data_IF_256031384928
#
_entry.id   IF_256031384928
#
_cell.length_a   1.000
_cell.length_b   1.000
_cell.length_c   1.000
_cell.angle_alpha   90.00
_cell.angle_beta   90.00
_cell.angle_gamma   90.00
#
_symmetry.space_group_name_H-M   'P 1'
#
loop_
_entity.id
_entity.type
_entity.pdbx_description
1 polymer ?
#
# COMPACT_ATOMS: atom_id res chain seq x y z
N UNK A 1 12.83 -29.01 24.00
CA UNK A 1 12.77 -28.58 22.37
C UNK A 1 14.08 -28.17 22.14
N UNK A 2 15.27 -28.58 21.85
CA UNK A 2 16.85 -28.19 21.74
C UNK A 2 16.81 -27.28 20.32
N UNK A 3 16.54 -25.33 19.97
CA UNK A 3 16.77 -25.27 18.55
C UNK A 3 18.18 -24.72 18.70
N UNK A 4 19.02 -25.85 17.95
CA UNK A 4 20.34 -26.03 17.90
C UNK A 4 20.74 -24.46 17.31
N UNK A 5 22.09 -23.88 17.74
CA UNK A 5 22.29 -22.60 16.92
C UNK A 5 23.35 -22.82 16.03
N UNK A 6 23.98 -24.10 15.79
CA UNK A 6 24.48 -24.53 14.15
C UNK A 6 23.46 -25.41 13.59
N UNK A 7 23.11 -25.16 12.51
CA UNK A 7 22.62 -26.22 11.95
C UNK A 7 20.83 -25.96 11.80
N UNK A 8 20.41 -25.19 13.01
CA UNK A 8 19.22 -24.97 13.40
C UNK A 8 18.13 -23.67 12.18
N UNK A 9 19.40 -23.21 11.37
CA UNK A 9 18.60 -22.28 10.57
C UNK A 9 19.54 -22.33 9.13
N UNK A 10 19.40 -22.75 8.16
CA UNK A 10 20.04 -23.09 7.08
C UNK A 10 19.62 -22.56 5.52
N UNK A 11 20.63 -20.94 4.99
CA UNK A 11 20.36 -20.35 4.48
C UNK A 11 20.79 -21.00 2.94
N UNK A 12 20.05 -21.25 2.29
CA UNK A 12 20.75 -22.15 0.85
C UNK A 12 20.75 -20.70 -0.17
N UNK A 13 21.99 -20.51 -1.12
CA UNK A 13 22.05 -19.74 -2.63
C UNK A 13 20.85 -19.86 -3.50
N UNK A 14 21.07 -21.54 -3.39
CA UNK A 14 19.76 -21.95 -4.53
C UNK A 14 18.22 -21.99 -4.43
N UNK A 15 17.49 -21.33 -5.34
CA UNK A 15 15.77 -21.52 -5.56
C UNK A 15 15.84 -22.96 -5.60
N UNK A 16 14.53 -22.91 -4.39
CA UNK A 16 13.77 -24.11 -4.87
C UNK A 16 12.45 -24.23 -6.59
N UNK A 17 12.26 -25.36 -7.03
CA UNK A 17 11.70 -25.51 -7.70
C UNK A 17 10.41 -24.61 -8.49
N UNK A 18 9.48 -24.10 -7.95
CA UNK A 18 8.32 -23.17 -8.16
C UNK A 18 8.18 -21.59 -8.20
N UNK A 19 9.63 -21.32 -6.44
CA UNK A 19 9.64 -19.73 -6.32
C UNK A 19 11.07 -19.71 -5.79
N UNK A 20 11.17 -18.48 -6.10
CA UNK A 20 12.70 -18.01 -5.94
C UNK A 20 12.79 -17.62 -4.58
N UNK A 21 11.56 -17.65 -3.66
CA UNK A 21 11.28 -17.40 -2.27
C UNK A 21 10.53 -18.51 -1.56
N UNK A 22 11.73 -19.30 -1.18
CA UNK A 22 10.64 -20.52 -0.97
C UNK A 22 11.49 -20.97 0.14
N UNK A 23 11.00 -21.40 1.49
CA UNK A 23 11.44 -22.69 2.76
C UNK A 23 10.50 -23.24 3.02
N UNK A 24 11.85 -24.17 3.57
CA UNK A 24 11.65 -25.29 4.33
C UNK A 24 11.51 -26.12 5.65
N UNK A 25 10.65 -26.19 6.52
CA UNK A 25 10.62 -26.53 7.08
C UNK A 25 10.54 -28.08 7.82
N UNK A 26 11.45 -28.55 8.61
CA UNK A 26 11.43 -29.86 8.98
C UNK A 26 11.27 -29.87 10.17
N UNK A 27 10.60 -30.61 11.25
CA UNK A 27 10.60 -31.32 12.46
C UNK A 27 11.38 -32.65 12.76
N UNK A 28 12.10 -32.58 13.70
CA UNK A 28 13.09 -34.20 13.98
C UNK A 28 12.76 -34.40 15.39
N UNK A 29 12.60 -35.86 15.36
CA UNK A 29 12.88 -36.58 16.80
C UNK A 29 13.96 -37.58 16.71
N UNK A 30 15.41 -36.78 17.27
CA UNK A 30 16.56 -37.36 17.48
C UNK A 30 17.01 -36.88 15.42
N UNK A 31 17.72 -37.77 15.15
CA UNK A 31 17.96 -37.51 13.54
C UNK A 31 17.09 -37.98 12.51
N UNK A 32 15.82 -38.35 13.20
CA UNK A 32 14.52 -38.97 12.02
C UNK A 32 13.77 -37.30 11.83
N UNK A 33 13.72 -36.86 10.45
CA UNK A 33 12.93 -36.07 9.77
C UNK A 33 11.35 -36.61 10.48
N UNK A 34 10.34 -36.14 11.05
CA UNK A 34 9.18 -36.61 11.32
C UNK A 34 8.41 -35.40 10.58
N UNK A 35 8.80 -34.60 10.05
CA UNK A 35 7.73 -33.72 9.22
C UNK A 35 8.88 -33.09 8.37
N UNK A 36 7.94 -32.60 7.13
CA UNK A 36 8.81 -31.69 6.18
C UNK A 36 7.83 -30.99 5.52
N UNK A 37 7.93 -29.60 5.42
CA UNK A 37 6.60 -29.06 4.57
C UNK A 37 7.37 -27.98 4.14
N UNK A 38 7.51 -27.70 2.45
CA UNK A 38 7.62 -26.41 1.79
C UNK A 38 6.76 -25.31 1.74
N UNK A 39 7.19 -23.74 2.06
CA UNK A 39 6.52 -22.86 1.90
C UNK A 39 6.99 -21.69 1.02
N UNK A 40 6.30 -21.03 -0.02
CA UNK A 40 6.40 -20.41 -0.66
C UNK A 40 6.00 -18.52 -0.40
N UNK A 41 6.86 -17.82 -0.58
CA UNK A 41 6.32 -16.44 -0.02
C UNK A 41 5.97 -15.51 -1.81
N UNK A 42 4.87 -15.61 -2.30
CA UNK A 42 4.66 -15.08 -3.66
C UNK A 42 4.58 -14.05 -3.63
N UNK A 43 4.78 -12.89 -2.39
CA UNK A 43 4.97 -11.25 -2.53
C UNK A 43 3.53 -11.15 -1.51
N UNK A 44 3.75 -9.59 -1.14
CA UNK A 44 2.56 -9.17 -0.28
C UNK A 44 2.13 -9.64 1.48
N UNK A 45 3.13 -10.36 1.71
CA UNK A 45 2.74 -10.95 2.76
C UNK A 45 1.85 -12.37 2.09
N UNK A 46 1.74 -13.25 1.50
CA UNK A 46 1.22 -13.84 1.23
C UNK A 46 2.05 -15.27 1.17
N UNK A 47 1.62 -16.91 1.28
CA UNK A 47 2.74 -17.75 1.65
C UNK A 47 1.60 -18.75 1.27
N UNK A 48 2.20 -19.83 0.68
CA UNK A 48 1.27 -21.15 0.08
C UNK A 48 2.49 -22.26 0.45
N UNK A 49 1.81 -23.12 0.40
CA UNK A 49 2.52 -24.32 0.57
C UNK A 49 2.82 -25.21 -1.03
N UNK A 50 3.68 -26.35 -1.13
CA UNK A 50 3.78 -26.53 -2.19
C UNK A 50 2.50 -27.82 -2.85
N UNK A 51 1.89 -28.00 -2.58
CA UNK A 51 0.69 -28.84 -2.67
C UNK A 51 -0.26 -27.73 -3.80
N UNK A 52 -0.52 -26.38 -2.75
CA UNK A 52 -1.51 -25.44 -3.47
C UNK A 52 -0.75 -24.29 -3.99
N UNK A 53 0.37 -24.43 -4.73
CA UNK A 53 0.94 -23.46 -5.37
C UNK A 53 0.79 -23.78 -6.74
N UNK A 54 -0.16 -21.89 -7.33
CA UNK A 54 -0.45 -22.09 -8.65
C UNK A 54 -2.21 -22.51 -8.50
N UNK A 55 -2.79 -23.35 -7.21
CA UNK A 55 -4.05 -23.54 -7.32
C UNK A 55 -4.77 -22.41 -6.95
N UNK A 56 -5.58 -21.78 -7.86
CA UNK A 56 -6.74 -20.74 -7.44
C UNK A 56 -7.27 -20.92 -5.94
N UNK A 57 -7.56 -20.09 -5.11
CA UNK A 57 -8.13 -20.72 -3.63
C UNK A 57 -9.24 -20.40 -4.05
N UNK A 58 -9.92 -21.60 -4.12
CA UNK A 58 -11.61 -22.16 -4.78
C UNK A 58 -12.81 -21.57 -3.74
N UNK A 59 -12.30 -20.53 -3.12
CA UNK A 59 -13.60 -19.72 -2.83
C UNK A 59 -13.96 -18.39 -3.54
N UNK A 60 -14.86 -18.33 -4.67
CA UNK A 60 -15.16 -17.35 -5.55
C UNK A 60 -16.62 -17.00 -4.37
N UNK A 61 -16.07 -15.95 -3.56
CA UNK A 61 -16.57 -14.98 -2.60
C UNK A 61 -17.81 -14.30 -3.58
N UNK A 62 -18.99 -14.75 -3.16
CA UNK A 62 -19.76 -13.66 -4.50
C UNK A 62 -20.36 -12.25 -4.02
N UNK A 63 -19.78 -11.38 -4.27
CA UNK A 63 -19.96 -10.28 -3.86
C UNK A 63 -21.14 -9.40 -4.82
N UNK A 64 -21.85 -8.72 -4.30
CA UNK A 64 -23.10 -7.79 -5.55
C UNK A 64 -21.96 -7.02 -6.95
N UNK A 65 -21.36 -6.51 -6.81
CA UNK A 65 -21.20 -6.00 -7.82
C UNK A 65 -19.34 -6.58 -8.25
N UNK A 66 -19.35 -7.71 -8.48
CA UNK A 66 -18.01 -8.36 -9.20
C UNK A 66 -17.51 -7.67 -10.41
N UNK A 67 -16.38 -6.90 -10.64
CA UNK A 67 -15.51 -6.66 -11.40
C UNK A 67 -14.08 -7.13 -11.91
N UNK A 68 -14.14 -7.44 -13.29
CA UNK A 68 -12.58 -7.55 -13.69
C UNK A 68 -11.85 -6.38 -14.83
N UNK A 69 -12.83 -5.68 -15.09
CA UNK A 69 -12.12 -4.14 -15.64
C UNK A 69 -12.70 -3.39 -15.24
N UNK A 70 -11.86 -2.34 -15.30
CA UNK A 70 -12.17 -0.61 -15.20
C UNK A 70 -13.53 -0.39 -15.90
N UNK A 71 -13.73 -0.77 -16.82
CA UNK A 71 -14.96 -0.45 -17.73
C UNK A 71 -15.66 -1.00 -16.75
N UNK A 72 -16.05 -2.60 -16.59
CA UNK A 72 -16.63 -3.39 -15.95
C UNK A 72 -17.51 -2.32 -14.22
N UNK A 73 -16.02 -1.76 -13.67
CA UNK A 73 -16.68 -0.72 -12.76
C UNK A 73 -17.31 0.29 -12.88
N UNK A 74 -16.60 0.89 -14.03
CA UNK A 74 -17.41 2.30 -14.06
C UNK A 74 -18.94 1.89 -14.33
N UNK A 75 -19.21 0.81 -15.50
CA UNK A 75 -20.28 0.43 -16.25
C UNK A 75 -21.11 0.47 -14.84
N UNK A 76 -21.25 -0.56 -13.73
CA UNK A 76 -21.85 -0.51 -12.14
C UNK A 76 -21.89 0.89 -11.72
N UNK A 77 -20.55 1.67 -11.90
CA UNK A 77 -21.05 3.29 -10.94
C UNK A 77 -22.08 3.98 -11.70
N UNK A 78 -22.20 3.84 -13.12
CA UNK A 78 -23.23 4.60 -13.78
C UNK A 78 -24.26 4.33 -13.72
N UNK A 79 -24.73 2.74 -13.27
CA UNK A 79 -25.73 2.05 -13.78
C UNK A 79 -26.29 2.10 -12.05
N UNK A 80 -25.58 2.12 -10.90
CA UNK A 80 -26.49 2.06 -9.89
C UNK A 80 -26.19 3.84 -9.04
N UNK A 81 -25.44 4.56 -9.53
CA UNK A 81 -25.15 6.33 -9.26
C UNK A 81 -24.29 5.94 -7.52
N UNK A 82 -23.77 4.73 -7.54
CA UNK A 82 -22.39 4.86 -6.63
C UNK A 82 -21.25 5.35 -6.84
N UNK A 83 -20.42 5.89 -5.90
CA UNK A 83 -19.17 6.10 -6.65
C UNK A 83 -18.03 5.17 -6.16
N UNK A 84 -16.99 5.43 -6.41
CA UNK A 84 -15.60 3.61 -6.68
C UNK A 84 -16.36 3.42 -5.03
N UNK A 85 -15.90 4.66 -4.35
CA UNK A 85 -15.94 3.66 -3.02
C UNK A 85 -17.44 3.55 -2.15
N UNK A 86 -18.12 4.10 -2.72
CA UNK A 86 -19.76 3.48 -2.41
C UNK A 86 -19.60 1.93 -2.91
N UNK A 87 -19.22 1.71 -3.93
CA UNK A 87 -19.06 0.57 -4.79
C UNK A 87 -18.78 -0.52 -3.75
N UNK A 88 -17.34 -0.48 -3.90
CA UNK A 88 -16.37 -0.97 -3.03
C UNK A 88 -16.83 -1.44 -1.42
N UNK A 89 -17.67 -0.42 -1.21
CA UNK A 89 -18.63 -0.54 0.51
C UNK A 89 -19.24 -1.76 -0.15
N UNK A 90 -20.04 -1.41 -0.85
CA UNK A 90 -20.89 -2.52 -0.76
C UNK A 90 -20.77 -4.19 -1.03
N UNK A 91 -19.77 -4.03 -1.83
CA UNK A 91 -18.45 -5.39 -2.03
C UNK A 91 -18.41 -6.01 -0.52
N UNK A 92 -17.81 -5.51 0.32
CA UNK A 92 -17.10 -5.01 1.66
C UNK A 92 -18.26 -5.66 2.69
N UNK A 93 -19.43 -4.40 2.69
CA UNK A 93 -20.55 -4.98 3.62
C UNK A 93 -20.86 -6.72 3.47
N UNK A 94 -20.72 -7.00 1.77
CA UNK A 94 -20.83 -8.18 1.59
C UNK A 94 -20.29 -9.63 2.23
N UNK A 95 -19.48 -9.35 2.96
CA UNK A 95 -18.29 -9.99 3.38
C UNK A 95 -18.19 -10.24 4.85
N UNK A 96 -18.35 -8.34 5.10
CA UNK A 96 -18.23 -8.08 6.58
C UNK A 96 -18.97 -7.29 6.94
N UNK A 97 -19.18 -7.01 8.40
CA UNK A 97 -19.88 -5.96 8.66
C UNK A 97 -19.74 -4.52 9.07
N UNK A 98 -20.35 -3.50 8.95
CA UNK A 98 -20.01 -1.91 8.97
C UNK A 98 -19.69 -1.52 10.14
N UNK A 99 -19.65 -2.34 10.84
CA UNK A 99 -18.65 -2.10 12.34
C UNK A 99 -17.45 -2.83 11.99
N UNK A 100 -16.92 -3.66 11.56
CA UNK A 100 -15.55 -4.42 11.39
C UNK A 100 -14.93 -3.97 10.44
N UNK A 101 -15.40 -3.23 9.30
CA UNK A 101 -14.91 -2.41 8.29
C UNK A 101 -14.48 -1.39 9.08
N UNK A 102 -15.44 -0.63 9.80
CA UNK A 102 -14.87 1.06 10.39
C UNK A 102 -13.62 0.86 11.44
N UNK A 103 -13.65 0.27 12.37
CA UNK A 103 -12.73 -0.73 12.83
C UNK A 103 -11.22 -1.12 12.29
N UNK A 104 -11.24 -1.58 11.85
CA UNK A 104 -10.50 -1.63 10.63
C UNK A 104 -9.27 -0.58 9.98
N UNK A 105 -10.46 0.00 9.64
CA UNK A 105 -9.60 1.25 8.78
C UNK A 105 -9.61 2.16 9.64
N UNK A 106 -10.11 2.49 10.97
CA UNK A 106 -8.93 3.34 12.19
C UNK A 106 -8.35 2.61 12.33
N UNK A 107 -8.21 1.04 12.70
CA UNK A 107 -6.90 0.73 12.87
C UNK A 107 -5.65 1.03 12.07
N UNK A 108 -5.99 0.51 10.47
CA UNK A 108 -5.02 0.95 9.48
C UNK A 108 -4.35 2.73 9.69
N UNK A 109 -5.09 3.38 10.13
CA UNK A 109 -5.12 4.72 9.92
C UNK A 109 -4.02 5.22 11.12
N UNK A 110 -4.67 5.10 12.12
CA UNK A 110 -4.01 5.19 13.50
C UNK A 110 -2.66 4.47 13.36
N UNK A 111 -2.52 3.50 12.58
CA UNK A 111 -0.85 2.75 12.31
C UNK A 111 -0.23 3.55 11.37
N UNK A 112 -0.97 3.88 10.29
CA UNK A 112 -0.11 4.55 9.56
C UNK A 112 0.19 6.17 9.81
N UNK A 113 -0.62 6.94 11.05
CA UNK A 113 -0.38 8.10 11.59
C UNK A 113 0.56 7.96 12.55
N UNK A 114 1.09 7.08 12.94
CA UNK A 114 2.02 6.64 14.08
C UNK A 114 3.55 6.59 13.56
N UNK A 115 3.28 5.65 12.62
CA UNK A 115 4.57 5.73 11.85
C UNK A 115 4.96 6.81 11.10
N UNK A 116 4.31 7.70 10.90
CA UNK A 116 4.57 8.63 10.31
C UNK A 116 5.50 9.51 11.49
N UNK A 117 4.44 10.12 12.54
CA UNK A 117 5.05 10.00 14.40
C UNK A 117 6.27 10.11 14.12
N UNK A 118 6.12 8.27 14.19
CA UNK A 118 7.55 7.38 14.92
C UNK A 118 8.72 8.27 13.61
N UNK A 119 8.82 8.17 11.98
CA UNK A 119 9.52 8.52 11.87
C UNK A 119 10.30 9.44 11.71
N UNK A 120 9.37 10.92 11.40
CA UNK A 120 9.25 11.96 11.93
C UNK A 120 10.18 12.41 13.31
N UNK A 121 9.91 11.91 13.95
CA UNK A 121 11.19 12.51 15.61
C UNK A 121 12.14 11.32 15.82
N UNK A 122 12.39 10.37 15.08
CA UNK A 122 13.55 8.85 14.96
C UNK A 122 14.49 9.67 14.10
N UNK A 123 15.77 10.28 15.09
CA UNK A 123 17.10 10.64 14.25
C UNK A 123 17.81 9.36 14.35
N UNK A 124 19.36 9.62 13.43
CA UNK A 124 19.91 8.40 13.84
C UNK A 124 20.53 7.58 11.55
N UNK A 125 20.91 6.60 12.08
CA UNK A 125 21.73 5.69 10.53
C UNK A 125 20.80 4.16 10.47
N UNK A 126 19.93 4.26 9.26
CA UNK A 126 19.34 2.64 9.24
C UNK A 126 19.91 1.35 9.47
N UNK A 127 19.41 0.25 10.03
CA UNK A 127 20.30 -0.35 10.04
C UNK A 127 20.87 -1.23 8.74
N UNK A 128 21.79 -1.72 8.64
CA UNK A 128 22.62 -2.43 7.20
C UNK A 128 23.87 -1.93 6.91
N UNK A 129 24.40 -2.55 5.56
CA UNK A 129 25.72 -2.21 5.27
C UNK A 129 26.18 -0.85 4.44
N UNK A 130 24.97 -0.47 4.20
CA UNK A 130 24.46 1.24 3.52
C UNK A 130 24.69 2.49 4.38
N UNK A 131 24.64 2.15 5.59
CA UNK A 131 24.71 3.06 6.64
C UNK A 131 24.02 4.32 6.28
N UNK A 132 23.34 4.17 5.94
CA UNK A 132 22.22 5.51 5.30
C UNK A 132 21.26 6.37 6.16
N UNK A 133 21.50 7.94 6.71
CA UNK A 133 21.43 8.53 7.54
C UNK A 133 20.07 8.72 7.43
N UNK A 134 18.93 9.00 8.13
CA UNK A 134 17.69 9.19 8.80
C UNK A 134 17.13 10.57 8.04
N UNK A 135 16.83 11.23 7.21
CA UNK A 135 16.58 12.74 6.55
C UNK A 135 14.79 12.97 7.14
N UNK A 136 13.82 12.02 7.45
CA UNK A 136 12.81 12.73 7.61
C UNK A 136 12.38 13.78 8.36
N UNK A 137 13.23 13.24 9.56
CA UNK A 137 13.28 14.50 11.39
C UNK A 137 14.02 15.91 10.61
N UNK A 138 15.21 15.76 9.93
CA UNK A 138 15.86 16.99 9.84
C UNK A 138 15.15 17.59 8.63
N UNK A 139 14.46 17.12 7.58
CA UNK A 139 13.39 17.94 6.60
C UNK A 139 12.11 18.50 7.29
N UNK A 140 11.59 17.55 8.27
CA UNK A 140 10.72 18.42 9.21
C UNK A 140 10.66 19.49 10.26
N UNK A 141 12.13 19.83 10.77
CA UNK A 141 12.99 20.66 11.21
C UNK A 141 12.64 22.06 10.33
N UNK A 142 13.80 21.83 9.09
CA UNK A 142 13.20 22.94 7.99
C UNK A 142 12.00 23.62 7.88
N UNK A 143 10.86 22.26 7.32
CA UNK A 143 9.88 22.26 7.01
C UNK A 143 9.27 23.44 7.90
N UNK A 144 9.00 23.01 9.29
CA UNK A 144 8.54 23.62 10.36
C UNK A 144 8.98 25.22 10.64
N UNK A 145 9.99 25.56 10.42
CA UNK A 145 10.76 26.43 10.54
C UNK A 145 10.03 27.52 9.45
N UNK A 146 10.17 26.84 8.31
CA UNK A 146 9.77 27.58 6.91
C UNK A 146 8.41 27.86 6.24
N UNK A 147 7.68 27.03 7.13
CA UNK A 147 6.12 27.27 7.44
C UNK A 147 5.70 28.62 7.35
N UNK A 148 6.23 29.08 8.47
CA UNK A 148 5.20 30.69 8.91
C UNK A 148 5.99 31.77 8.13
N UNK A 149 6.64 31.47 6.94
CA UNK A 149 7.80 32.32 6.37
C UNK A 149 7.46 32.53 4.69
N UNK A 150 7.08 31.51 3.98
CA UNK A 150 6.79 30.90 2.32
C UNK A 150 5.25 30.26 2.28
N UNK A 151 4.64 31.08 1.35
CA UNK A 151 3.67 30.48 0.75
C UNK A 151 4.12 29.53 -0.65
N UNK A 152 5.23 29.47 -0.72
CA UNK A 152 5.88 28.78 -1.76
C UNK A 152 5.02 26.99 -2.43
N UNK A 153 4.48 26.83 -3.23
CA UNK A 153 4.06 25.71 -3.71
C UNK A 153 5.29 24.17 -3.56
N UNK A 154 6.31 24.96 -4.19
CA UNK A 154 7.27 23.88 -3.67
C UNK A 154 7.27 23.49 -1.84
N UNK A 155 7.19 24.45 -1.26
CA UNK A 155 6.92 23.61 0.47
C UNK A 155 6.26 22.18 0.73
N UNK A 156 4.97 22.38 -0.06
CA UNK A 156 3.86 21.29 -0.03
C UNK A 156 4.48 19.98 -0.61
N UNK A 157 5.29 20.24 -2.08
CA UNK A 157 6.12 19.01 -1.91
C UNK A 157 6.67 18.12 -0.85
N UNK A 158 7.52 19.03 -0.31
CA UNK A 158 8.02 18.86 0.22
C UNK A 158 7.71 18.11 1.72
N UNK A 159 6.76 18.53 2.32
CA UNK A 159 6.16 17.95 3.11
C UNK A 159 5.78 16.67 2.75
N UNK A 160 4.52 16.38 1.33
CA UNK A 160 4.51 15.36 1.02
C UNK A 160 5.93 13.72 0.85
N UNK A 161 6.77 14.22 -0.05
CA UNK A 161 8.10 13.54 0.12
C UNK A 161 8.62 13.37 2.07
N UNK A 162 8.45 14.19 2.74
CA UNK A 162 8.70 14.30 4.60
C UNK A 162 7.96 13.11 4.78
N UNK A 163 6.64 13.18 4.73
CA UNK A 163 5.91 12.13 5.12
C UNK A 163 5.86 10.39 4.50
N UNK A 164 6.29 10.46 3.27
CA UNK A 164 6.75 9.52 2.66
C UNK A 164 8.21 9.00 3.10
N UNK A 165 9.00 9.79 2.88
CA UNK A 165 10.32 9.28 3.83
C UNK A 165 9.87 8.89 5.16
N UNK A 166 9.38 9.28 6.30
CA UNK A 166 9.44 9.37 7.16
C UNK A 166 8.81 7.47 7.72
N UNK A 167 7.75 7.32 6.86
CA UNK A 167 7.61 5.64 6.93
C UNK A 167 8.00 4.85 6.28
N UNK A 168 8.65 4.95 4.79
CA UNK A 168 10.17 4.20 4.51
C UNK A 168 11.34 3.93 5.15
N UNK A 169 11.60 5.02 6.14
CA UNK A 169 12.66 4.96 6.90
C UNK A 169 12.42 3.94 8.23
N UNK A 170 11.16 3.92 8.45
CA UNK A 170 10.93 3.29 9.46
C UNK A 170 10.48 1.53 9.19
N UNK A 171 9.85 1.36 7.96
CA UNK A 171 10.27 0.51 7.38
C UNK A 171 11.47 -0.38 7.25
N UNK A 172 12.60 0.62 6.47
CA UNK A 172 14.51 0.05 6.64
C UNK A 172 14.28 -0.18 8.06
N UNK A 173 14.11 0.47 9.06
CA UNK A 173 14.59 0.38 10.06
C UNK A 173 13.59 -1.05 11.41
N UNK A 174 12.80 -1.77 10.79
CA UNK A 174 12.03 -2.90 11.26
C UNK A 174 11.14 -2.18 11.94
N UNK A 175 10.37 -1.23 12.15
CA UNK A 175 9.50 -0.35 12.85
C UNK A 175 7.79 -0.90 12.25
N UNK A 176 7.61 -0.94 12.75
CA UNK A 176 5.57 -1.41 12.29
C UNK A 176 5.58 -0.27 11.49
N UNK A 177 4.68 -0.98 10.16
CA UNK A 177 4.41 -0.17 8.87
C UNK A 177 3.00 -1.41 8.34
N UNK A 178 2.13 -0.50 7.69
CA UNK A 178 1.10 -1.43 6.83
C UNK A 178 1.13 -0.90 5.66
N UNK A 179 1.19 -2.01 5.23
CA UNK A 179 1.23 -2.38 3.45
C UNK A 179 0.64 -1.40 2.80
N UNK A 180 0.88 -1.09 1.85
CA UNK A 180 0.32 -0.12 0.48
C UNK A 180 1.27 -0.31 -0.46
N UNK A 181 0.69 -1.33 -1.42
CA UNK A 181 0.40 -2.48 -1.52
C UNK A 181 1.55 -3.90 -0.51
N UNK A 182 2.84 -3.09 -0.74
CA UNK A 182 3.92 -4.12 0.10
C UNK A 182 4.58 -3.17 0.98
N UNK A 183 5.36 -3.74 1.53
CA UNK A 183 5.98 -2.48 2.72
C UNK A 183 7.25 -1.53 1.60
N UNK A 184 7.74 -2.21 0.75
CA UNK A 184 8.54 -1.42 0.09
C UNK A 184 7.51 -0.11 -0.57
N UNK A 185 6.25 -0.17 -0.57
CA UNK A 185 5.81 1.65 -1.14
C UNK A 185 4.87 1.60 0.05
N UNK A 186 5.06 1.13 1.52
CA UNK A 186 4.56 1.57 2.43
C UNK A 186 3.81 3.02 2.36
N UNK A 187 5.01 4.21 2.67
CA UNK A 187 4.66 5.25 2.71
C UNK A 187 4.04 6.54 1.86
N UNK A 188 3.29 5.56 0.49
CA UNK A 188 2.99 6.47 -0.29
C UNK A 188 1.32 6.94 -0.35
N UNK A 189 0.81 6.22 -0.13
CA UNK A 189 -0.74 5.72 0.42
C UNK A 189 -1.01 6.75 1.70
N UNK A 190 -0.08 6.48 2.69
CA UNK A 190 -0.06 7.38 4.15
C UNK A 190 0.12 9.03 3.98
N UNK A 191 1.10 9.08 2.92
CA UNK A 191 1.78 10.46 3.11
C UNK A 191 0.90 11.43 2.18
N UNK A 192 -0.27 10.84 1.45
CA UNK A 192 -1.28 11.57 0.42
C UNK A 192 -2.42 11.81 1.58
N UNK A 193 -2.81 11.15 2.85
CA UNK A 193 -3.88 11.05 3.36
C UNK A 193 -3.24 12.04 4.36
N UNK A 194 -2.27 12.20 4.95
CA UNK A 194 -1.71 13.18 5.96
C UNK A 194 -1.29 14.46 5.36
N UNK A 195 -0.65 14.57 4.03
CA UNK A 195 -0.95 15.61 3.17
C UNK A 195 -2.79 16.37 3.45
N UNK A 196 -3.45 15.67 3.03
CA UNK A 196 -5.08 15.88 3.09
C UNK A 196 -5.39 16.38 4.34
N UNK A 197 -5.26 16.17 5.48
CA UNK A 197 -5.11 16.21 7.23
C UNK A 197 -4.63 17.58 7.35
N UNK A 198 -3.41 17.73 6.94
CA UNK A 198 -2.82 19.38 7.03
C UNK A 198 -2.85 20.07 6.21
N UNK A 199 -3.26 20.17 5.39
CA UNK A 199 -3.33 21.02 4.04
C UNK A 199 -4.76 21.59 3.86
N UNK A 200 -5.94 20.69 3.79
CA UNK A 200 -7.10 21.03 3.20
C UNK A 200 -7.83 20.68 4.37
N UNK A 201 -8.27 19.82 4.92
CA UNK A 201 -9.14 19.74 6.05
C UNK A 201 -9.13 18.27 7.03
N UNK A 202 -9.31 18.31 8.75
CA UNK A 202 -9.08 17.09 9.35
C UNK A 202 -9.42 15.68 8.48
N UNK A 203 -8.84 14.79 8.83
CA UNK A 203 -9.46 13.75 8.20
C UNK A 203 -10.18 13.09 8.92
N UNK A 204 -11.66 12.77 8.37
CA UNK A 204 -12.50 12.25 9.34
C UNK A 204 -12.79 10.60 9.07
N UNK A 205 -13.41 10.39 9.92
CA UNK A 205 -13.90 8.70 9.71
C UNK A 205 -14.18 8.29 8.06
N UNK A 206 -15.03 9.21 7.77
CA UNK A 206 -16.03 8.98 6.52
C UNK A 206 -14.65 8.77 5.51
N UNK A 207 -13.67 10.25 5.50
CA UNK A 207 -12.73 10.63 4.63
C UNK A 207 -12.04 9.38 4.22
N UNK A 208 -11.05 9.34 5.69
CA UNK A 208 -10.05 7.81 5.08
C UNK A 208 -10.98 6.55 4.77
N UNK A 209 -12.29 6.21 5.00
CA UNK A 209 -13.12 5.07 4.69
C UNK A 209 -13.16 5.00 3.14
N UNK A 210 -13.40 6.32 2.85
CA UNK A 210 -14.02 6.64 1.24
C UNK A 210 -12.51 6.38 0.27
N UNK A 211 -11.38 6.89 1.12
CA UNK A 211 -9.88 7.46 0.50
C UNK A 211 -9.73 5.87 0.48
N UNK A 212 -9.57 4.87 1.50
CA UNK A 212 -8.76 3.40 1.54
C UNK A 212 -9.88 2.31 0.49
N UNK A 213 -11.17 2.92 0.38
CA UNK A 213 -12.18 1.59 -0.29
C UNK A 213 -11.79 2.40 -2.12
N UNK A 214 -11.65 3.82 -2.26
CA UNK A 214 -11.64 3.83 -3.57
C UNK A 214 -10.29 3.30 -4.10
N UNK A 215 -9.28 3.31 -3.04
CA UNK A 215 -7.70 3.24 -3.46
C UNK A 215 -7.65 1.45 -3.61
N UNK A 216 -8.54 0.98 -2.61
CA UNK A 216 -8.50 -1.05 -2.45
C UNK A 216 -9.23 -1.04 -4.11
N UNK A 217 -10.21 -0.44 -4.42
CA UNK A 217 -11.06 -1.07 -5.85
C UNK A 217 -9.84 -1.22 -7.18
N UNK A 218 -8.96 0.03 -7.16
CA UNK A 218 -8.21 0.65 -8.23
C UNK A 218 -7.08 -0.58 -7.64
N UNK A 219 -6.85 -0.79 -6.52
CA UNK A 219 -5.66 -1.79 -6.26
C UNK A 219 -6.11 -3.47 -7.05
N UNK A 220 -7.10 -3.56 -6.27
CA UNK A 220 -7.64 -5.22 -6.91
C UNK A 220 -7.90 -5.41 -8.63
N UNK A 221 -8.14 -4.12 -9.53
CA UNK A 221 -8.08 -4.41 -10.86
C UNK A 221 -7.09 -4.47 -11.57
N UNK A 222 -5.33 -3.83 -10.51
CA UNK A 222 -3.80 -3.86 -10.76
C UNK A 222 -3.97 -5.46 -10.48
N UNK A 223 -4.51 -5.73 -8.89
CA UNK A 223 -4.23 -7.52 -8.88
C UNK A 223 -4.37 -8.88 -9.72
N UNK A 224 -5.78 -8.42 -9.79
CA UNK A 224 -6.58 -9.49 -11.18
C UNK A 224 -6.07 -9.41 -12.15
N UNK A 225 -5.52 -8.38 -13.03
CA UNK A 225 -4.85 -8.29 -14.39
C UNK A 225 -3.45 -9.15 -14.44
N UNK A 226 -2.67 -8.40 -12.76
CA UNK A 226 -1.28 -9.11 -12.85
C UNK A 226 -1.34 -10.71 -13.52
N UNK A 227 -0.64 -11.05 -14.39
CA UNK A 227 -0.28 -12.63 -14.64
C UNK A 227 0.74 -12.97 -13.23
N UNK A 228 1.06 -14.28 -12.92
CA UNK A 228 1.62 -14.57 -12.18
C UNK A 228 3.49 -14.17 -12.48
N UNK A 229 3.16 -13.61 -13.59
CA UNK A 229 4.94 -13.46 -13.87
C UNK A 229 4.71 -11.79 -13.80
N UNK A 230 4.04 -11.05 -13.97
CA UNK A 230 3.79 -9.33 -13.96
C UNK A 230 4.06 -9.29 -12.56
N UNK A 231 3.68 -9.78 -11.36
CA UNK A 231 3.67 -9.67 -10.05
C UNK A 231 5.24 -9.31 -9.54
N UNK A 232 5.99 -10.11 -10.66
CA UNK A 232 7.61 -9.51 -10.68
C UNK A 232 7.94 -8.53 -11.05
N UNK A 233 7.36 -8.41 -12.33
CA UNK A 233 7.75 -6.78 -12.83
C UNK A 233 7.22 -5.86 -12.30
N UNK A 234 6.36 -5.56 -11.58
CA UNK A 234 5.32 -4.35 -10.77
C UNK A 234 6.26 -4.05 -9.50
N UNK A 235 7.18 -5.38 -8.98
CA UNK A 235 8.32 -5.39 -7.94
C UNK A 235 9.93 -4.05 -8.64
N UNK A 236 9.70 -4.60 -9.63
CA UNK A 236 11.04 -3.09 -10.89
C UNK A 236 10.08 -1.68 -10.84
N UNK A 237 8.79 -1.35 -10.87
CA UNK A 237 8.47 -0.27 -11.09
C UNK A 237 7.91 0.09 -9.62
N UNK A 238 8.74 -0.17 -9.02
CA UNK A 238 8.11 0.17 -7.68
C UNK A 238 7.95 1.89 -7.24
N UNK A 239 8.76 2.72 -8.45
CA UNK A 239 8.61 4.46 -7.98
C UNK A 239 7.77 5.27 -8.73
N UNK A 240 7.42 5.02 -9.63
CA UNK A 240 6.44 5.64 -10.77
C UNK A 240 5.15 5.25 -10.87
N UNK A 241 4.85 3.87 -10.42
CA UNK A 241 3.12 4.06 -10.59
C UNK A 241 2.45 4.67 -9.09
N UNK A 242 3.25 4.96 -7.87
CA UNK A 242 2.39 5.64 -7.04
C UNK A 242 1.40 6.62 -7.23
N UNK A 243 2.22 7.69 -7.55
CA UNK A 243 1.90 9.28 -8.25
C UNK A 243 0.60 9.37 -9.59
N UNK A 244 0.54 7.91 -9.91
CA UNK A 244 -0.92 8.01 -10.90
C UNK A 244 -1.86 7.52 -9.73
N UNK A 245 -1.29 6.82 -9.40
CA UNK A 245 -2.25 6.37 -8.42
C UNK A 245 -3.39 7.24 -7.34
N UNK A 246 -2.94 7.89 -7.10
CA UNK A 246 -3.13 9.41 -6.23
C UNK A 246 -3.79 10.04 -7.28
N UNK A 247 -3.27 10.49 -8.42
CA UNK A 247 -3.93 12.07 -9.24
C UNK A 247 -5.14 11.53 -9.84
N UNK A 248 -5.21 10.07 -10.45
CA UNK A 248 -6.37 9.12 -10.81
C UNK A 248 -7.21 9.42 -10.02
N UNK A 249 -7.41 8.85 -8.30
CA UNK A 249 -8.31 8.57 -7.35
C UNK A 249 -8.64 10.33 -6.25
N UNK A 250 -8.11 10.74 -6.38
CA UNK A 250 -7.91 12.46 -6.19
C UNK A 250 -9.29 12.83 -6.43
N UNK A 251 -9.64 12.90 -8.01
CA UNK A 251 -11.00 13.64 -8.66
C UNK A 251 -12.44 12.92 -8.35
N UNK A 252 -12.43 11.64 -7.62
CA UNK A 252 -13.45 10.81 -7.54
C UNK A 252 -13.44 10.67 -6.07
N UNK A 253 -12.71 11.02 -5.21
CA UNK A 253 -12.77 11.77 -4.09
C UNK A 253 -13.51 12.80 -3.83
N UNK A 254 -12.93 13.72 -4.61
CA UNK A 254 -12.96 15.22 -4.23
C UNK A 254 -13.74 15.92 -4.70
N UNK A 255 -14.87 14.76 -5.71
CA UNK A 255 -16.13 15.02 -6.83
C UNK A 255 -17.33 15.72 -6.17
N UNK A 256 -17.43 15.37 -4.74
CA UNK A 256 -18.51 15.99 -3.46
C UNK A 256 -18.24 17.89 -3.40
N UNK A 257 -16.88 17.66 -3.17
CA UNK A 257 -16.59 19.24 -3.03
C UNK A 257 -16.60 20.47 -4.57
N UNK A 258 -16.96 19.91 -6.01
CA UNK A 258 -17.08 20.24 -6.91
C UNK A 258 -17.91 21.50 -6.64
N UNK A 259 -19.41 21.62 -6.70
CA UNK A 259 -20.11 22.95 -6.65
C UNK A 259 -19.92 24.41 -5.63
N UNK A 260 -18.33 24.24 -5.46
CA UNK A 260 -18.24 25.70 -4.90
C UNK A 260 -16.93 26.31 -5.59
N UNK A 261 -15.99 25.64 -6.79
CA UNK A 261 -14.67 26.51 -7.23
C UNK A 261 -14.97 25.65 -8.51
N UNK A 262 -15.23 26.60 -9.39
CA UNK A 262 -14.68 26.80 -10.91
C UNK A 262 -13.24 27.13 -11.14
N UNK A 263 -12.91 25.99 -11.60
CA UNK A 263 -11.53 25.13 -12.49
C UNK A 263 -11.93 25.12 -13.86
N UNK A 264 -12.95 25.40 -14.68
CA UNK A 264 -12.73 24.82 -16.55
C UNK A 264 -11.95 25.49 -16.93
N UNK A 265 -11.35 24.17 -17.43
CA UNK A 265 -10.73 24.57 -19.00
C UNK A 265 -9.15 26.08 -19.22
N UNK A 266 -8.40 24.82 -19.34
CA UNK A 266 -7.52 25.21 -20.66
C UNK A 266 -6.25 24.18 -20.69
N UNK A 267 -6.20 22.57 -21.42
CA UNK A 267 -4.91 22.49 -21.69
C UNK A 267 -6.10 21.81 -23.01
N UNK A 268 -6.51 22.03 -24.08
CA UNK A 268 -7.00 21.61 -25.67
C UNK A 268 -5.47 21.55 -26.06
N UNK A 269 -4.86 20.24 -26.26
CA UNK A 269 -4.02 19.70 -27.73
C UNK A 269 -3.29 20.90 -28.20
N UNK A 270 -2.02 20.79 -28.60
CA UNK A 270 -1.31 21.03 -29.71
C UNK A 270 -0.23 20.05 -29.54
N UNK A 271 -0.40 19.05 -30.79
CA UNK A 271 0.90 18.12 -31.07
C UNK A 271 0.67 18.86 -32.74
N UNK A 272 1.30 19.84 -33.02
CA UNK A 272 2.47 20.40 -34.03
C UNK A 272 3.87 18.94 -34.10
N UNK A 273 3.42 19.19 -35.68
CA UNK A 273 4.98 18.09 -36.62
C UNK A 273 4.60 16.65 -36.97
N UNK A 274 4.19 17.04 -38.04
CA UNK A 274 4.83 17.47 -39.42
C UNK A 274 3.72 17.36 -40.84
#
# INVERSE_FOLDING_TARGET
MDFPRDNGMRFHNGNLPLHENGMQIHAYNGDEVIYSKTYYSIGGGFIVDEEHFGQDAANEVSVPYPFKSATELLAYCNETGYSLSGLAMQNELALHSKKEIDEYFAHVWQTMQACIDRGMNTEGVLPGPLRVPRRASALRRMLVSSDKLSNDPMNVIDWVNMFALAVNEENAAGGRVVTAPTNGACGIVPAVLAYYDHFIESVSPDIYTRYFMAAGAIGALYKMNASISVRKSVARAKWVLPVQWLLRALPSCWAVARNRFVWQRKLAWSTTSV
#
